data_IF_341595642096
#
_entry.id   IF_341595642096
#
_cell.length_a   1.000
_cell.length_b   1.000
_cell.length_c   1.000
_cell.angle_alpha   90.00
_cell.angle_beta   90.00
_cell.angle_gamma   90.00
#
_symmetry.space_group_name_H-M   'P 1'
#
loop_
_entity.id
_entity.type
_entity.pdbx_description
1 polymer ?
#
# COMPACT_ATOMS: atom_id res chain seq x y z
N UNK A 1 -15.78 -14.64 -5.02
CA UNK A 1 -16.62 -13.41 -4.54
C UNK A 1 -15.86 -12.86 -4.25
N UNK A 2 -14.80 -13.07 -3.12
CA UNK A 2 -13.66 -11.83 -2.58
C UNK A 2 -12.99 -11.41 -3.18
N UNK A 3 -12.66 -11.40 -4.78
CA UNK A 3 -12.28 -10.74 -5.81
C UNK A 3 -12.79 -9.56 -6.10
N UNK A 4 -14.21 -9.50 -6.51
CA UNK A 4 -15.34 -8.35 -6.47
C UNK A 4 -15.39 -7.41 -5.55
N UNK A 5 -14.83 -8.34 -4.54
CA UNK A 5 -15.23 -7.35 -2.50
C UNK A 5 -13.69 -6.67 -2.63
N UNK A 6 -12.98 -6.54 -3.41
CA UNK A 6 -11.30 -6.19 -3.43
C UNK A 6 -11.01 -5.35 -4.37
N UNK A 7 -12.06 -5.02 -5.59
CA UNK A 7 -11.54 -4.79 -6.46
C UNK A 7 -10.90 -3.59 -6.80
N UNK A 8 -11.42 -2.51 -5.84
CA UNK A 8 -11.08 -1.30 -5.64
C UNK A 8 -9.22 -1.32 -4.99
N UNK A 9 -8.95 -2.55 -3.99
CA UNK A 9 -7.86 -2.61 -3.66
C UNK A 9 -6.91 -2.94 -4.68
N UNK A 10 -7.49 -3.88 -5.54
CA UNK A 10 -7.01 -4.36 -6.87
C UNK A 10 -6.30 -3.54 -7.63
N UNK A 11 -7.28 -2.56 -8.03
CA UNK A 11 -6.90 -1.23 -8.90
C UNK A 11 -5.86 -0.37 -8.40
N UNK A 12 -5.91 0.00 -7.02
CA UNK A 12 -4.55 1.03 -6.36
C UNK A 12 -3.48 0.00 -6.69
N UNK A 13 -3.56 -1.33 -6.23
CA UNK A 13 -1.97 -2.21 -6.34
C UNK A 13 -1.78 -2.19 -7.69
N UNK A 14 -2.06 -1.69 -8.58
CA UNK A 14 -1.65 -2.09 -10.11
C UNK A 14 -1.58 -0.82 -10.67
N UNK A 15 -2.03 0.57 -9.96
CA UNK A 15 -1.73 1.71 -10.49
C UNK A 15 0.13 2.02 -9.75
N UNK A 16 0.31 1.20 -8.82
CA UNK A 16 1.84 1.40 -8.18
C UNK A 16 2.66 0.23 -8.68
N UNK A 17 2.41 -0.79 -9.45
CA UNK A 17 2.97 -1.92 -10.32
C UNK A 17 3.57 -1.55 -11.26
N UNK A 18 2.73 -0.57 -12.05
CA UNK A 18 3.23 -0.40 -13.26
C UNK A 18 2.31 1.48 -13.29
N UNK A 19 3.39 2.12 -14.46
CA UNK A 19 2.71 3.15 -15.39
C UNK A 19 2.64 3.34 -16.37
N UNK A 20 1.58 3.77 -16.80
CA UNK A 20 2.08 3.68 -18.69
C UNK A 20 2.60 2.33 -19.33
N UNK A 21 2.47 0.81 -18.58
CA UNK A 21 2.44 -0.02 -19.29
C UNK A 21 4.32 -0.32 -18.51
N UNK A 22 4.72 0.84 -17.98
CA UNK A 22 6.34 0.77 -17.44
C UNK A 22 6.49 -0.13 -15.92
N UNK A 23 6.68 -1.04 -15.79
CA UNK A 23 7.04 -1.41 -14.29
C UNK A 23 7.59 -0.83 -13.64
N UNK A 24 7.37 -0.13 -12.52
CA UNK A 24 7.35 1.06 -11.33
C UNK A 24 7.93 0.68 -10.30
N UNK A 25 7.39 -1.20 -9.77
CA UNK A 25 7.80 -1.72 -8.69
C UNK A 25 7.36 -3.25 -8.67
N UNK A 26 8.13 -3.83 -8.15
CA UNK A 26 7.86 -5.31 -7.68
C UNK A 26 8.13 -6.30 -6.61
N UNK A 27 8.65 -5.48 -5.60
CA UNK A 27 8.48 -5.79 -4.74
C UNK A 27 7.45 -5.62 -4.15
N UNK A 28 6.90 -7.08 -3.69
CA UNK A 28 5.40 -6.54 -2.86
C UNK A 28 5.08 -6.35 -1.55
N UNK A 29 6.38 -6.25 -0.79
CA UNK A 29 6.46 -5.41 0.50
C UNK A 29 6.24 -3.72 0.28
N UNK A 30 7.11 -3.11 -0.67
CA UNK A 30 7.09 -1.83 -1.56
C UNK A 30 5.66 -1.34 -1.66
N UNK A 31 5.23 -2.44 -2.70
CA UNK A 31 3.81 -1.76 -3.69
C UNK A 31 2.75 -1.77 -2.26
N UNK A 32 2.61 -3.33 -1.71
CA UNK A 32 1.61 -2.51 -0.27
C UNK A 32 1.88 -2.14 0.84
N UNK A 33 3.37 -1.28 1.04
CA UNK A 33 3.75 -0.21 1.75
C UNK A 33 3.07 1.20 0.72
N UNK A 34 3.21 1.48 -0.38
CA UNK A 34 2.37 2.73 -1.00
C UNK A 34 0.83 2.64 -1.35
N UNK A 35 0.46 1.17 -1.54
CA UNK A 35 -0.88 1.18 -1.53
C UNK A 35 -1.57 1.56 0.03
N UNK A 36 -0.88 1.52 0.70
CA UNK A 36 -1.71 1.64 2.14
C UNK A 36 -1.24 3.07 2.00
N UNK A 37 -0.14 4.27 2.35
CA UNK A 37 -0.45 5.40 1.75
C UNK A 37 -1.53 6.03 0.76
N UNK A 38 -1.54 5.49 -0.04
CA UNK A 38 -3.07 5.77 -0.94
C UNK A 38 -4.43 5.85 0.07
N UNK A 39 -4.60 5.21 0.48
CA UNK A 39 -5.61 4.97 1.42
C UNK A 39 -5.71 5.43 3.03
N UNK A 40 -4.28 5.92 3.12
CA UNK A 40 -4.41 7.10 4.29
C UNK A 40 -4.18 8.00 4.21
N UNK A 41 -5.30 8.72 3.16
CA UNK A 41 -5.44 9.86 3.53
C UNK A 41 -5.46 10.89 5.14
N UNK A 42 -4.85 10.24 6.41
CA UNK A 42 -4.37 10.57 7.56
C UNK A 42 -3.06 10.61 7.20
N UNK A 43 -3.05 12.39 8.32
CA UNK A 43 -1.60 12.99 8.23
C UNK A 43 -0.70 12.53 8.72
N UNK A 44 0.78 12.37 8.36
CA UNK A 44 2.14 11.32 8.44
C UNK A 44 2.85 12.04 9.84
N UNK A 45 1.44 12.70 10.98
CA UNK A 45 2.41 13.37 12.28
C UNK A 45 1.90 11.92 13.50
N UNK A 46 1.10 11.03 12.79
CA UNK A 46 0.76 10.05 13.71
C UNK A 46 1.31 9.09 13.81
N UNK A 47 2.50 8.76 12.57
CA UNK A 47 3.02 7.43 12.02
C UNK A 47 3.93 7.16 12.84
N UNK A 48 4.77 7.78 13.55
CA UNK A 48 6.09 7.37 13.80
C UNK A 48 6.40 6.78 15.25
N UNK A 49 5.62 6.17 16.08
CA UNK A 49 5.79 6.00 17.07
C UNK A 49 4.77 4.41 16.77
N UNK A 50 3.60 4.01 16.01
CA UNK A 50 2.85 2.91 15.98
C UNK A 50 4.09 2.20 15.03
N UNK A 51 4.74 2.03 14.50
CA UNK A 51 5.66 1.40 13.75
C UNK A 51 6.58 0.33 14.68
N UNK A 52 7.36 1.59 15.34
CA UNK A 52 8.22 0.95 15.94
C UNK A 52 7.87 -0.10 17.33
N UNK A 53 6.78 0.56 18.49
CA UNK A 53 6.22 -0.42 19.07
C UNK A 53 6.08 -2.03 18.96
N UNK A 54 6.04 -2.24 17.55
CA UNK A 54 5.65 -3.99 16.85
C UNK A 54 6.96 -4.48 16.87
N UNK A 55 7.93 -3.90 16.55
CA UNK A 55 9.15 -4.78 16.13
C UNK A 55 9.56 -5.24 17.44
N UNK A 56 8.90 -4.52 18.95
CA UNK A 56 9.51 -5.37 20.12
C UNK A 56 9.25 -6.78 20.91
N UNK A 57 8.69 -7.07 20.87
CA UNK A 57 8.18 -8.83 21.11
C UNK A 57 8.34 -9.43 20.36
#
# INVERSE_FOLDING_TARGET
RHLYDNLDLVMLTFDEICDDGIILETDPILITQRVRLHQDDIPLSDKTVSQVSNFEF
#
